data_IF_298551982776
#
_entry.id   IF_298551982776
#
_cell.length_a   1.000
_cell.length_b   1.000
_cell.length_c   1.000
_cell.angle_alpha   90.00
_cell.angle_beta   90.00
_cell.angle_gamma   90.00
#
_symmetry.space_group_name_H-M   'P 1'
#
loop_
_entity.id
_entity.type
_entity.pdbx_description
1 polymer ?
#
# COMPACT_ATOMS: atom_id res chain seq x y z
N UNK A 1 8.04 5.10 -12.55
CA UNK A 1 7.24 4.52 -11.83
C UNK A 1 6.26 3.19 -11.75
N UNK A 2 6.84 2.45 -10.37
CA UNK A 2 6.58 1.12 -10.28
C UNK A 2 4.88 0.82 -10.31
N UNK A 3 4.16 0.25 -10.59
CA UNK A 3 2.57 -0.07 -10.34
C UNK A 3 2.99 -1.32 -8.99
N UNK A 4 2.45 -1.35 -8.11
CA UNK A 4 1.97 -2.46 -6.88
C UNK A 4 0.40 -2.36 -6.94
N UNK A 5 0.50 -3.65 -7.50
CA UNK A 5 -1.13 -3.92 -7.23
C UNK A 5 -1.84 -4.74 -5.78
N UNK A 6 -2.71 -4.83 -5.81
CA UNK A 6 -2.87 -5.49 -4.67
C UNK A 6 -3.51 -6.51 -4.75
N UNK A 7 -3.43 -7.65 -4.25
CA UNK A 7 -3.60 -8.99 -4.33
C UNK A 7 -4.94 -9.58 -3.79
N UNK A 8 -5.33 -8.36 -2.98
CA UNK A 8 -6.96 -8.55 -2.57
C UNK A 8 -8.01 -7.50 -2.72
N UNK A 9 -9.34 -7.77 -2.99
CA UNK A 9 -10.34 -6.59 -2.94
C UNK A 9 -10.55 -6.22 -1.95
N UNK A 10 -10.87 -4.57 -1.73
CA UNK A 10 -11.41 -4.56 -0.09
C UNK A 10 -11.25 -2.45 -0.81
N UNK A 11 -11.67 -2.18 1.13
CA UNK A 11 -11.26 -0.52 1.15
C UNK A 11 -9.81 -0.20 1.91
N UNK A 12 -9.28 0.67 1.20
CA UNK A 12 -7.97 1.44 1.85
C UNK A 12 -8.09 1.61 3.15
N UNK A 13 -7.83 1.28 4.36
CA UNK A 13 -8.23 2.00 5.04
C UNK A 13 -6.90 2.71 6.04
N UNK A 14 -6.20 2.90 5.90
CA UNK A 14 -4.92 3.63 6.18
C UNK A 14 -3.48 3.51 5.13
N UNK A 15 -3.04 4.47 4.90
CA UNK A 15 -1.73 4.90 4.19
C UNK A 15 -0.48 5.35 4.93
N UNK A 16 0.05 4.41 5.26
CA UNK A 16 1.58 4.13 6.03
C UNK A 16 2.56 4.55 5.59
N UNK A 17 2.63 4.99 4.03
CA UNK A 17 3.71 5.99 3.31
C UNK A 17 3.45 7.43 3.00
N UNK A 18 4.39 8.69 3.00
CA UNK A 18 4.33 9.71 2.48
C UNK A 18 4.91 9.57 1.10
N UNK A 19 3.82 10.53 0.12
CA UNK A 19 4.74 10.62 -1.20
C UNK A 19 5.56 11.74 -1.61
N UNK A 20 6.39 10.74 -2.33
CA UNK A 20 8.33 11.20 -2.66
C UNK A 20 8.94 10.47 -1.29
N UNK A 21 8.46 9.36 -0.38
CA UNK A 21 9.65 8.98 0.45
C UNK A 21 10.09 8.34 -0.04
N UNK A 22 11.13 7.23 -0.36
CA UNK A 22 11.75 5.96 -0.83
C UNK A 22 11.52 4.99 0.01
N UNK A 23 10.78 3.78 -0.04
CA UNK A 23 10.55 2.34 0.42
C UNK A 23 11.65 1.60 -0.29
N UNK A 24 11.20 0.33 1.11
CA UNK A 24 12.27 -0.75 0.92
C UNK A 24 11.52 -2.38 0.42
N UNK A 25 12.33 -3.25 -0.10
CA UNK A 25 11.63 -4.64 -0.12
C UNK A 25 10.25 -5.14 0.99
N UNK A 26 9.40 -4.93 1.30
CA UNK A 26 8.59 -5.96 1.99
C UNK A 26 8.05 -4.72 3.44
N UNK A 27 8.52 -3.35 2.54
CA UNK A 27 7.45 -2.42 3.31
C UNK A 27 6.15 -2.54 3.22
N UNK A 28 5.26 -1.87 4.61
CA UNK A 28 3.82 -1.97 4.29
C UNK A 28 3.52 -0.65 3.96
N UNK A 29 2.78 -0.57 2.55
CA UNK A 29 2.12 0.74 2.31
C UNK A 29 0.82 1.16 2.64
N UNK A 30 0.07 0.17 2.64
CA UNK A 30 -1.44 0.56 3.10
C UNK A 30 -1.75 -0.40 3.59
N UNK A 31 -2.84 -0.01 4.79
CA UNK A 31 -3.80 -1.03 5.36
C UNK A 31 -5.26 -1.46 4.52
N UNK A 32 -5.58 -2.87 4.17
CA UNK A 32 -6.84 -2.69 3.24
C UNK A 32 -7.51 -3.64 4.27
N UNK A 33 -8.79 -3.46 4.56
CA UNK A 33 -10.04 -3.87 4.80
C UNK A 33 -10.49 -4.59 3.83
N UNK A 34 -10.46 -6.28 3.97
CA UNK A 34 -11.41 -7.00 3.04
C UNK A 34 -12.86 -7.09 3.12
N UNK A 35 -13.59 -6.79 1.57
CA UNK A 35 -14.64 -7.04 1.84
C UNK A 35 -15.38 -8.02 2.07
#
# INVERSE_FOLDING_TARGET
MNEIESEIGGTIVEILVENGKPVEFGDKLFKVKKS
#
